data_IF_507503610812
#
_entry.id   IF_507503610812
#
_cell.length_a   1.000
_cell.length_b   1.000
_cell.length_c   1.000
_cell.angle_alpha   90.00
_cell.angle_beta   90.00
_cell.angle_gamma   90.00
#
_symmetry.space_group_name_H-M   'P 1'
#
loop_
_entity.id
_entity.type
_entity.pdbx_description
1 polymer ?
#
# COMPACT_ATOMS: atom_id res chain seq x y z
N UNK A 1 14.03 24.90 -12.25
CA UNK A 1 13.96 24.21 -13.32
C UNK A 1 14.20 22.97 -14.42
N UNK A 2 14.91 22.64 -13.55
CA UNK A 2 15.57 20.44 -14.31
C UNK A 2 14.11 19.91 -13.56
N UNK A 3 14.59 19.95 -12.16
CA UNK A 3 13.50 19.43 -11.37
C UNK A 3 12.08 19.40 -11.72
N UNK A 4 11.44 20.95 -11.93
CA UNK A 4 10.07 21.34 -12.16
C UNK A 4 9.86 20.60 -13.53
N UNK A 5 10.59 20.11 -14.74
CA UNK A 5 10.07 19.75 -15.42
C UNK A 5 10.33 17.79 -15.61
N UNK A 6 11.55 17.43 -14.97
CA UNK A 6 11.50 15.77 -15.27
C UNK A 6 11.03 15.60 -14.26
N UNK A 7 10.48 16.28 -12.70
CA UNK A 7 10.26 15.20 -11.57
C UNK A 7 8.71 15.63 -11.52
N UNK A 8 7.92 15.55 -12.47
CA UNK A 8 6.57 16.15 -11.85
C UNK A 8 5.68 14.81 -11.75
N UNK A 9 4.72 15.38 -10.91
CA UNK A 9 3.53 14.33 -10.16
C UNK A 9 3.19 13.42 -11.32
N UNK A 10 3.51 13.83 -12.73
CA UNK A 10 2.50 12.37 -13.44
C UNK A 10 3.92 11.50 -13.75
N UNK A 11 4.94 11.82 -14.08
CA UNK A 11 6.47 10.65 -14.20
C UNK A 11 6.85 10.28 -12.71
N UNK A 12 6.86 10.78 -11.46
CA UNK A 12 6.10 9.72 -9.88
C UNK A 12 5.39 9.04 -10.32
N UNK A 13 4.02 9.04 -10.32
CA UNK A 13 3.26 8.49 -10.60
C UNK A 13 3.23 7.19 -11.35
N UNK A 14 3.69 7.35 -12.52
CA UNK A 14 4.61 6.19 -13.49
C UNK A 14 5.33 5.43 -12.98
N UNK A 15 6.42 6.06 -12.70
CA UNK A 15 7.63 5.40 -11.30
C UNK A 15 7.18 4.25 -10.63
N UNK A 16 5.77 5.17 -9.69
CA UNK A 16 5.34 4.33 -8.49
C UNK A 16 4.24 2.88 -9.30
N UNK A 17 3.42 3.18 -10.34
CA UNK A 17 2.78 1.88 -10.39
C UNK A 17 3.65 0.89 -11.81
N UNK A 18 5.35 1.04 -11.59
CA UNK A 18 6.17 -0.11 -11.92
C UNK A 18 6.54 -0.49 -10.68
N UNK A 19 6.51 0.04 -9.86
CA UNK A 19 6.86 -0.60 -8.21
C UNK A 19 6.04 -2.09 -8.17
N UNK A 20 7.36 -3.26 -8.21
CA UNK A 20 5.97 -4.48 -8.28
C UNK A 20 6.81 -5.11 -6.90
N UNK A 21 5.80 -5.73 -6.32
CA UNK A 21 6.39 -6.77 -5.62
C UNK A 21 7.23 -7.71 -5.88
N UNK A 22 8.61 -8.14 -5.44
CA UNK A 22 9.24 -9.45 -6.02
C UNK A 22 9.66 -10.69 -4.63
N UNK A 23 9.24 -11.99 -5.94
CA UNK A 23 8.99 -13.20 -4.65
C UNK A 23 10.23 -13.61 -4.01
N UNK A 24 11.91 -13.18 -4.58
CA UNK A 24 12.79 -13.45 -4.50
C UNK A 24 13.41 -12.35 -3.66
N UNK A 25 13.02 -11.55 -3.41
CA UNK A 25 13.54 -10.65 -2.07
C UNK A 25 13.13 -9.48 -3.03
N UNK A 26 13.85 -8.33 -2.02
CA UNK A 26 14.26 -6.78 -2.71
C UNK A 26 12.90 -6.21 -2.83
N UNK A 27 12.09 -6.10 -1.62
CA UNK A 27 10.81 -5.85 -1.04
C UNK A 27 11.24 -4.26 -0.79
N UNK A 28 12.15 -3.71 -0.22
CA UNK A 28 12.51 -2.76 0.55
C UNK A 28 11.99 -1.48 0.29
N UNK A 29 11.75 -1.06 -1.18
CA UNK A 29 11.57 0.56 -1.42
C UNK A 29 9.87 -0.09 -1.28
N UNK A 30 9.35 -1.19 -1.33
CA UNK A 30 7.94 -1.28 -1.19
C UNK A 30 7.56 -0.89 0.78
N UNK A 31 8.12 -1.60 1.29
CA UNK A 31 8.06 -1.17 2.77
C UNK A 31 8.49 -0.24 3.25
N UNK A 32 9.38 0.63 2.85
CA UNK A 32 9.51 1.46 2.78
C UNK A 32 8.56 3.01 2.49
N UNK A 33 8.14 2.98 1.32
CA UNK A 33 6.63 3.44 0.86
C UNK A 33 5.83 3.37 2.08
N UNK A 34 5.17 2.08 1.88
CA UNK A 34 3.92 2.30 2.63
C UNK A 34 4.35 2.51 4.19
N UNK A 35 5.05 1.89 4.79
CA UNK A 35 5.63 2.46 6.22
C UNK A 35 5.93 3.79 6.30
N UNK A 36 6.54 4.84 5.17
CA UNK A 36 6.10 6.30 5.25
C UNK A 36 5.08 6.87 5.02
N UNK A 37 4.40 6.23 4.37
CA UNK A 37 2.99 6.66 4.23
C UNK A 37 1.73 6.16 5.60
N UNK A 38 1.81 5.54 6.33
CA UNK A 38 0.85 4.89 7.43
C UNK A 38 1.60 6.32 8.54
N UNK A 39 3.14 6.88 8.50
CA UNK A 39 3.73 7.19 9.57
C UNK A 39 2.99 8.85 9.29
N UNK A 40 2.31 9.31 8.12
CA UNK A 40 1.75 10.55 7.56
C UNK A 40 0.17 10.19 7.14
N UNK A 41 -0.40 9.12 7.49
CA UNK A 41 -1.60 8.98 7.13
C UNK A 41 -2.82 9.93 8.09
N UNK A 42 -2.37 10.04 9.03
CA UNK A 42 -3.41 11.09 10.05
C UNK A 42 -3.41 13.02 9.38
N UNK A 43 -1.87 13.14 8.62
CA UNK A 43 -1.63 14.32 8.77
C UNK A 43 -2.67 14.53 6.83
N UNK A 44 -3.00 13.17 5.82
CA UNK A 44 -3.32 13.23 4.99
C UNK A 44 -4.71 13.27 5.20
N UNK A 45 -5.42 12.37 5.66
CA UNK A 45 -6.35 12.28 6.27
C UNK A 45 -7.35 13.43 7.39
N UNK A 46 -6.54 14.64 7.25
CA UNK A 46 -6.85 15.34 8.29
C UNK A 46 -6.82 16.97 6.43
N UNK A 47 -6.66 16.44 5.56
CA UNK A 47 -6.55 17.05 4.08
C UNK A 47 -5.30 17.49 4.01
N UNK A 48 -3.96 17.31 4.14
CA UNK A 48 -2.72 17.58 4.24
C UNK A 48 -2.66 18.71 3.52
N UNK A 49 -3.28 19.23 5.09
CA UNK A 49 -3.00 21.13 5.37
C UNK A 49 -1.20 21.28 5.59
N UNK A 50 -0.69 22.12 5.11
CA UNK A 50 0.75 22.28 5.89
C UNK A 50 1.82 21.51 5.51
N UNK A 51 2.77 21.58 5.95
CA UNK A 51 4.04 20.71 5.93
C UNK A 51 3.48 18.93 5.96
N UNK A 52 4.18 17.99 5.40
CA UNK A 52 3.75 16.90 6.03
C UNK A 52 4.42 16.39 7.02
N UNK A 53 3.50 15.77 8.14
CA UNK A 53 3.75 15.87 9.18
C UNK A 53 3.67 14.27 9.36
N UNK A 54 4.90 13.64 10.07
CA UNK A 54 4.79 12.37 10.21
C UNK A 54 3.92 11.93 11.93
N UNK A 55 3.70 11.03 12.30
CA UNK A 55 2.89 10.64 13.49
C UNK A 55 3.97 10.40 14.52
N UNK A 56 5.01 9.27 13.82
CA UNK A 56 6.04 8.78 14.81
C UNK A 56 7.41 9.17 13.91
N UNK A 57 8.21 10.05 14.56
CA UNK A 57 9.76 10.60 14.51
C UNK A 57 10.62 9.65 14.64
N UNK A 58 10.54 8.39 14.25
CA UNK A 58 11.10 6.98 15.19
C UNK A 58 11.50 6.46 13.60
N UNK A 59 12.97 5.80 13.50
CA UNK A 59 13.41 5.22 12.24
C UNK A 59 12.73 4.10 12.27
N UNK A 60 12.56 3.45 10.52
CA UNK A 60 11.39 2.37 10.77
C UNK A 60 12.36 1.33 10.90
N UNK A 61 11.57 0.48 11.38
CA UNK A 61 11.92 -0.76 11.85
C UNK A 61 11.45 -1.84 10.72
N UNK A 62 12.13 -2.41 9.43
CA UNK A 62 11.39 -3.13 8.90
C UNK A 62 11.10 -4.87 9.54
N UNK A 63 11.72 -5.48 10.70
CA UNK A 63 12.12 -6.53 11.02
C UNK A 63 10.26 -7.41 11.17
N UNK A 64 9.95 -6.35 12.21
CA UNK A 64 8.29 -6.92 11.78
C UNK A 64 7.59 -6.28 10.98
N UNK A 65 7.93 -5.95 9.66
CA UNK A 65 6.86 -5.27 8.18
C UNK A 65 7.19 -5.86 7.09
N UNK A 66 5.88 -6.74 6.52
CA UNK A 66 5.63 -7.19 5.46
C UNK A 66 4.73 -6.73 4.97
N UNK A 67 4.90 -7.00 3.27
CA UNK A 67 4.39 -6.58 1.99
C UNK A 67 3.23 -7.77 1.30
N UNK A 68 1.56 -7.31 2.15
CA UNK A 68 0.22 -8.57 2.14
C UNK A 68 -0.35 -8.41 0.95
N UNK A 69 -0.57 -8.93 -0.05
CA UNK A 69 -1.06 -9.25 -1.27
C UNK A 69 -2.38 -9.31 -1.04
N UNK A 70 -3.12 -8.49 -0.94
CA UNK A 70 -4.86 -8.31 -0.65
C UNK A 70 -5.62 -9.38 -1.48
N UNK A 71 -5.81 -9.57 -2.54
CA UNK A 71 -6.15 -10.69 -3.58
C UNK A 71 -4.97 -11.88 -3.39
N UNK A 72 -5.50 -13.40 -2.43
CA UNK A 72 -4.46 -13.97 -2.60
C UNK A 72 -3.61 -14.22 -4.05
N UNK A 73 -2.26 -14.93 -3.60
CA UNK A 73 -1.37 -15.82 -4.83
C UNK A 73 -1.73 -16.92 -5.15
N UNK A 74 -2.87 -17.49 -3.81
CA UNK A 74 -3.26 -18.77 -4.14
C UNK A 74 -4.31 -19.42 -4.90
N UNK A 75 -3.97 -19.95 -5.95
CA UNK A 75 -5.50 -20.78 -7.00
C UNK A 75 -6.68 -20.90 -6.29
N UNK A 76 -6.61 -21.55 -4.64
CA UNK A 76 -7.84 -21.70 -4.37
C UNK A 76 -8.58 -20.46 -3.55
N UNK A 77 -8.13 -19.02 -3.11
CA UNK A 77 -8.53 -18.06 -2.99
C UNK A 77 -8.52 -16.81 -4.13
N UNK A 78 -7.80 -17.49 -5.61
CA UNK A 78 -8.11 -16.35 -6.61
C UNK A 78 -9.26 -15.61 -6.37
N UNK A 79 -8.90 -14.09 -6.80
CA UNK A 79 -9.94 -13.09 -6.83
C UNK A 79 -9.90 -12.99 -8.35
N UNK A 80 -11.37 -12.88 -9.46
CA UNK A 80 -10.88 -12.91 -10.63
C UNK A 80 -10.85 -11.48 -11.43
N UNK A 81 -10.08 -11.58 -12.36
CA UNK A 81 -9.27 -10.47 -13.16
C UNK A 81 -7.89 -10.08 -12.24
N UNK A 82 -7.55 -10.76 -11.14
CA UNK A 82 -6.15 -11.08 -10.94
C UNK A 82 -5.60 -12.11 -11.67
N UNK A 83 -4.08 -12.06 -12.62
CA UNK A 83 -3.07 -12.92 -13.08
C UNK A 83 -1.67 -12.58 -12.84
N UNK A 84 -1.06 -13.53 -13.08
CA UNK A 84 0.45 -12.93 -13.10
C UNK A 84 1.06 -11.59 -13.44
N UNK A 85 0.40 -11.05 -14.15
CA UNK A 85 0.65 -9.48 -14.25
C UNK A 85 0.73 -8.96 -13.57
N UNK A 86 -0.79 -8.64 -12.98
CA UNK A 86 -1.24 -7.72 -11.71
C UNK A 86 -1.10 -8.13 -10.42
N UNK A 87 -1.12 -9.25 -9.72
CA UNK A 87 -0.96 -9.95 -8.24
C UNK A 87 0.02 -9.30 -7.50
N UNK A 88 0.76 -8.69 -7.94
CA UNK A 88 2.42 -7.96 -7.94
C UNK A 88 2.27 -6.40 -7.98
N UNK A 89 1.36 -5.95 -8.63
CA UNK A 89 1.48 -4.42 -8.81
C UNK A 89 1.27 -3.96 -6.86
N UNK A 90 1.38 -2.50 -7.23
CA UNK A 90 1.03 -1.16 -6.11
C UNK A 90 -0.34 -1.79 -5.65
N UNK A 91 -1.65 -1.35 -7.10
CA UNK A 91 -3.15 -1.39 -6.40
C UNK A 91 -3.24 -2.98 -5.64
N UNK A 92 -2.36 -4.09 -5.80
CA UNK A 92 -2.71 -5.42 -4.56
C UNK A 92 -2.22 -5.36 -3.74
N UNK A 93 -1.92 -4.34 -3.16
CA UNK A 93 -0.35 -4.50 -1.83
C UNK A 93 -0.91 -3.54 -0.57
N UNK A 94 -0.68 -3.93 0.59
CA UNK A 94 -0.66 -3.13 1.51
C UNK A 94 0.37 -3.87 2.73
N UNK A 95 0.36 -3.55 3.95
CA UNK A 95 1.37 -3.84 4.93
C UNK A 95 0.64 -4.05 6.07
N UNK A 96 1.15 -5.50 6.60
CA UNK A 96 1.07 -5.92 7.51
C UNK A 96 2.13 -6.63 8.62
N UNK A 97 2.08 -6.68 9.71
CA UNK A 97 3.31 -7.17 10.73
C UNK A 97 3.43 -8.66 10.61
N UNK A 98 4.22 -9.34 10.98
CA UNK A 98 4.45 -10.84 10.53
C UNK A 98 3.38 -11.26 11.32
N UNK A 99 2.96 -11.48 12.16
CA UNK A 99 1.98 -12.06 12.96
C UNK A 99 0.75 -11.56 12.05
N UNK A 100 -0.14 -10.64 11.56
CA UNK A 100 -1.00 -10.22 10.85
C UNK A 100 -0.70 -11.10 9.79
N UNK A 101 0.00 -11.33 8.98
CA UNK A 101 0.00 -11.61 7.15
C UNK A 101 0.15 -13.10 8.08
N UNK A 102 0.77 -13.79 9.20
CA UNK A 102 0.46 -15.38 9.18
C UNK A 102 -1.33 -15.69 9.41
N UNK A 103 -1.95 -14.72 9.96
CA UNK A 103 -3.21 -14.75 9.90
C UNK A 103 -3.85 -14.74 9.11
N UNK A 104 -3.25 -13.67 8.16
CA UNK A 104 -3.80 -13.36 6.72
C UNK A 104 -4.21 -14.68 5.52
N UNK A 105 -2.20 -14.94 5.36
CA UNK A 105 -2.12 -16.00 4.54
C UNK A 105 -3.05 -15.27 2.97
N UNK A 106 -3.21 -17.16 2.53
CA UNK A 106 -4.10 -17.46 1.39
C UNK A 106 -6.00 -17.44 1.63
N UNK A 107 -6.28 -16.49 2.87
CA UNK A 107 -7.56 -16.30 2.92
C UNK A 107 -8.22 -15.23 1.72
N UNK A 108 -9.18 -15.77 1.82
CA UNK A 108 -10.54 -14.52 1.21
C UNK A 108 -10.35 -13.01 1.42
N UNK A 109 -10.59 -12.44 0.54
CA UNK A 109 -10.90 -10.92 1.20
C UNK A 109 -11.52 -10.76 2.68
N UNK A 110 -13.19 -11.22 2.26
CA UNK A 110 -13.60 -10.76 3.45
C UNK A 110 -13.20 -11.59 4.31
N UNK A 111 -12.53 -12.64 4.74
CA UNK A 111 -11.56 -12.88 5.82
C UNK A 111 -10.46 -12.27 6.11
N UNK A 112 -10.03 -11.77 4.88
CA UNK A 112 -8.85 -10.78 5.63
C UNK A 112 -9.39 -9.60 6.18
N UNK A 113 -10.46 -8.90 6.10
CA UNK A 113 -10.94 -7.48 6.20
C UNK A 113 -11.08 -7.23 7.64
N UNK A 114 -11.38 -8.16 8.93
CA UNK A 114 -11.20 -8.01 10.03
C UNK A 114 -9.72 -8.13 10.46
N UNK A 115 -8.60 -8.41 9.53
CA UNK A 115 -7.57 -8.17 10.16
C UNK A 115 -6.96 -6.53 9.93
N UNK A 116 -7.41 -6.33 8.51
CA UNK A 116 -7.09 -4.94 8.14
C UNK A 116 -7.70 -3.63 9.32
N UNK A 117 -8.78 -3.95 10.02
CA UNK A 117 -9.42 -3.27 10.73
C UNK A 117 -9.05 -3.28 12.02
N UNK A 118 -8.23 -4.49 12.63
CA UNK A 118 -7.31 -4.70 13.67
C UNK A 118 -5.90 -4.52 13.37
N UNK A 119 -5.56 -4.60 12.29
CA UNK A 119 -3.78 -4.09 12.03
C UNK A 119 -3.58 -2.92 12.41
N UNK A 120 -2.35 -3.33 13.25
CA UNK A 120 -1.44 -2.18 13.97
C UNK A 120 -1.36 -0.72 12.98
N UNK A 121 -0.84 -1.04 11.81
CA UNK A 121 -0.74 -0.26 10.42
C UNK A 121 -1.94 0.29 9.96
N UNK A 122 -2.38 1.46 10.44
CA UNK A 122 -3.45 2.52 10.32
C UNK A 122 -3.88 3.10 8.89
N UNK A 123 -2.97 2.56 8.04
CA UNK A 123 -3.46 2.75 6.70
C UNK A 123 -4.11 1.72 5.78
N UNK A 124 -4.60 0.79 6.94
CA UNK A 124 -5.20 -0.53 6.70
C UNK A 124 -6.20 -0.10 6.91
N UNK A 125 -7.22 0.83 7.39
CA UNK A 125 -8.66 1.11 7.54
C UNK A 125 -9.01 1.84 6.30
N UNK A 126 -8.32 2.30 5.34
CA UNK A 126 -8.72 2.43 4.37
C UNK A 126 -9.82 0.97 3.85
N UNK A 127 -9.58 -0.08 4.14
CA UNK A 127 -10.31 -1.46 3.66
C UNK A 127 -11.86 -1.25 4.70
N UNK A 128 -11.98 -0.73 5.86
CA UNK A 128 -13.13 -0.85 6.16
C UNK A 128 -14.18 -0.38 5.48
N UNK A 129 -13.90 0.73 4.23
CA UNK A 129 -15.03 1.24 3.54
C UNK A 129 -15.27 -0.02 2.34
N UNK A 130 -14.18 -0.29 2.27
CA UNK A 130 -14.32 -1.53 0.78
C UNK A 130 -15.14 -2.76 0.95
N UNK A 131 -16.33 -2.88 0.62
CA UNK A 131 -16.87 -4.31 1.04
C UNK A 131 -16.63 -5.68 0.02
N UNK A 132 -16.06 -5.42 -1.19
CA UNK A 132 -15.23 -6.35 -1.98
C UNK A 132 -13.79 -6.20 -2.32
N UNK A 133 -13.09 -7.23 -3.17
CA UNK A 133 -11.92 -7.26 -3.85
C UNK A 133 -11.94 -7.10 -5.45
N UNK A 134 -11.95 -5.95 -5.91
CA UNK A 134 -12.40 -6.68 -7.42
C UNK A 134 -11.00 -5.58 -8.10
N UNK A 135 -10.81 -5.95 -9.67
CA UNK A 135 -9.76 -5.19 -10.04
C UNK A 135 -10.06 -3.67 -9.58
N UNK A 136 -11.51 -3.08 -9.55
CA UNK A 136 -11.59 -1.84 -9.82
C UNK A 136 -11.53 -1.05 -8.18
N UNK A 137 -11.66 -1.68 -6.91
CA UNK A 137 -11.35 -1.65 -5.92
C UNK A 137 -9.86 -1.30 -5.66
N UNK A 138 -8.90 -2.45 -6.82
CA UNK A 138 -7.69 -2.07 -6.82
C UNK A 138 -7.26 -1.38 -7.37
N UNK A 139 -8.08 -0.74 -8.38
CA UNK A 139 -7.29 0.67 -9.27
C UNK A 139 -7.84 1.65 -8.42
N UNK A 140 -8.74 1.81 -7.46
CA UNK A 140 -9.13 2.94 -6.24
C UNK A 140 -7.97 3.22 -5.43
N UNK A 141 -7.77 2.28 -4.89
CA UNK A 141 -6.60 1.60 -3.84
C UNK A 141 -5.39 2.17 -4.34
N UNK A 142 -5.59 2.06 -5.83
CA UNK A 142 -3.52 2.85 -6.03
C UNK A 142 -3.77 3.84 -6.09
N UNK A 143 -5.09 4.38 -6.74
CA UNK A 143 -5.31 5.78 -7.12
C UNK A 143 -4.95 6.59 -5.37
N UNK A 144 -5.71 6.07 -4.27
CA UNK A 144 -5.76 6.89 -3.16
C UNK A 144 -4.15 6.90 -2.98
N UNK A 145 -3.33 5.53 -3.32
CA UNK A 145 -1.93 5.51 -2.71
C UNK A 145 -0.69 6.79 -3.45
N UNK A 146 -1.62 6.22 -4.77
CA UNK A 146 -0.55 7.63 -5.42
C UNK A 146 -0.99 9.19 -5.15
N UNK A 147 -2.58 9.63 -4.65
CA UNK A 147 -2.46 11.16 -3.93
C UNK A 147 -1.79 10.99 -3.08
N UNK A 148 -2.29 10.20 -1.30
CA UNK A 148 -1.32 10.19 -0.43
C UNK A 148 0.36 10.18 -0.74
N UNK A 149 1.25 9.77 -1.93
CA UNK A 149 2.19 9.90 -2.08
C UNK A 149 2.76 11.03 -2.65
N UNK A 150 2.02 11.86 -3.43
CA UNK A 150 2.32 13.04 -4.20
C UNK A 150 2.51 14.24 -3.21
N UNK A 151 1.15 13.90 -2.14
CA UNK A 151 1.27 14.78 -0.83
C UNK A 151 2.84 15.06 0.30
N UNK A 152 3.12 13.77 0.08
CA UNK A 152 4.34 12.71 1.20
C UNK A 152 5.44 13.00 0.90
N UNK A 153 5.95 12.83 -0.40
CA UNK A 153 6.83 12.80 -1.17
C UNK A 153 7.02 14.23 -2.07
N UNK A 154 6.98 15.24 -1.20
CA UNK A 154 7.25 16.84 -2.04
C UNK A 154 8.60 16.79 -2.69
N UNK A 155 8.75 17.08 -3.58
CA UNK A 155 10.08 17.51 -4.57
C UNK A 155 10.33 19.07 -4.77
#
# INVERSE_FOLDING_TARGET
>A
EYIETECTDAVFKVGLSNLKYRTNGGNKPLRYLFSTLNEHIEWYRNGAVGAPAPQKGTVINYDNVTIEHIASQSPSAAVPGFTSENIHTLSNLTLLTNGENDRAKNKSYTAKKAIYHDSEYVINKYFDSVDDWSVESAKAWEQYLQEMVCKVFVV
#
